data_IF_152906908086
#
_entry.id   IF_152906908086
#
_cell.length_a   1.000
_cell.length_b   1.000
_cell.length_c   1.000
_cell.angle_alpha   90.00
_cell.angle_beta   90.00
_cell.angle_gamma   90.00
#
_symmetry.space_group_name_H-M   'P 1'
#
loop_
_entity.id
_entity.type
_entity.pdbx_description
1 polymer ?
#
# COMPACT_ATOMS: atom_id res chain seq x y z
N UNK A 1 -16.01 1.23 21.80
CA UNK A 1 -16.09 2.31 22.28
C UNK A 1 -17.63 2.12 23.49
N UNK A 2 -17.19 2.10 24.78
CA UNK A 2 -18.54 1.75 25.67
C UNK A 2 -19.88 1.45 24.75
N UNK A 3 -20.56 2.87 24.69
CA UNK A 3 -22.06 2.79 24.07
C UNK A 3 -21.94 2.35 22.40
N UNK A 4 -21.08 2.63 22.01
CA UNK A 4 -21.50 1.35 20.77
C UNK A 4 -22.11 0.29 20.66
N UNK A 5 -23.20 -0.13 19.90
CA UNK A 5 -23.76 -1.08 19.66
C UNK A 5 -23.18 -2.37 19.25
N UNK A 6 -23.01 -3.42 19.58
CA UNK A 6 -21.99 -4.49 19.13
C UNK A 6 -22.57 -5.61 18.37
N UNK A 7 -22.19 -6.04 17.31
CA UNK A 7 -23.08 -7.14 16.27
C UNK A 7 -22.72 -8.25 17.06
N UNK A 8 -23.28 -8.68 17.78
CA UNK A 8 -23.29 -9.89 18.62
C UNK A 8 -24.08 -10.93 18.01
N UNK A 9 -25.50 -10.96 17.63
CA UNK A 9 -26.32 -11.75 16.84
C UNK A 9 -25.69 -12.05 15.75
N UNK A 10 -26.16 -13.59 15.88
CA UNK A 10 -25.53 -14.94 14.84
C UNK A 10 -27.19 -15.07 14.21
N UNK A 11 -26.95 -15.50 12.73
CA UNK A 11 -27.84 -16.16 11.77
C UNK A 11 -27.45 -17.60 12.09
N UNK A 12 -29.01 -18.86 11.75
CA UNK A 12 -28.86 -20.44 12.17
C UNK A 12 -27.29 -20.63 11.90
N UNK A 13 -26.67 -19.99 10.21
CA UNK A 13 -25.70 -20.23 9.47
C UNK A 13 -24.51 -20.28 10.21
N UNK A 14 -24.72 -19.49 12.13
CA UNK A 14 -23.35 -19.02 12.47
C UNK A 14 -22.51 -17.68 11.82
N UNK A 15 -23.57 -17.26 10.66
CA UNK A 15 -22.69 -15.54 10.27
C UNK A 15 -23.38 -14.32 11.39
N UNK A 16 -22.72 -13.65 11.06
CA UNK A 16 -23.14 -12.32 11.47
C UNK A 16 -24.61 -11.85 10.95
N UNK A 17 -25.69 -11.45 12.05
CA UNK A 17 -26.71 -10.86 11.55
C UNK A 17 -26.46 -9.07 11.29
N UNK A 18 -26.39 -8.63 10.25
CA UNK A 18 -26.39 -7.32 10.20
C UNK A 18 -27.64 -6.83 9.58
N UNK A 19 -28.84 -7.57 10.10
CA UNK A 19 -30.16 -6.96 9.73
C UNK A 19 -30.79 -5.38 10.54
N UNK A 20 -30.16 -5.03 11.88
CA UNK A 20 -30.18 -3.82 12.72
C UNK A 20 -29.88 -2.75 12.00
N UNK A 21 -28.82 -2.94 11.42
CA UNK A 21 -27.53 -1.49 11.33
C UNK A 21 -28.06 -1.95 9.72
N UNK A 22 -28.73 -2.33 8.91
CA UNK A 22 -29.60 -2.30 7.69
C UNK A 22 -30.80 -1.73 7.31
N UNK A 23 -32.11 -1.80 8.86
CA UNK A 23 -33.26 -1.13 8.63
C UNK A 23 -32.83 0.13 9.20
N UNK A 24 -31.43 0.29 10.00
CA UNK A 24 -31.33 1.39 10.27
C UNK A 24 -30.88 2.70 9.18
N UNK A 25 -29.73 1.75 7.84
CA UNK A 25 -29.46 2.72 7.38
C UNK A 25 -30.71 2.83 6.02
N UNK A 26 -31.62 2.25 6.00
CA UNK A 26 -32.96 2.78 5.22
C UNK A 26 -33.55 4.26 5.43
N UNK A 27 -33.14 4.60 7.26
CA UNK A 27 -33.91 5.49 7.49
C UNK A 27 -32.72 6.80 7.44
N UNK A 28 -31.59 6.67 7.16
CA UNK A 28 -30.44 7.59 6.81
C UNK A 28 -30.77 8.52 5.60
N UNK A 29 -30.52 9.69 5.47
CA UNK A 29 -29.94 10.63 4.38
C UNK A 29 -28.84 9.70 3.37
N UNK A 30 -28.64 9.70 2.11
CA UNK A 30 -27.57 9.09 1.49
C UNK A 30 -26.87 10.00 1.46
N UNK A 31 -25.21 9.40 1.40
CA UNK A 31 -24.08 10.20 2.17
C UNK A 31 -24.02 11.36 1.56
N UNK A 32 -23.33 12.65 1.82
CA UNK A 32 -22.86 13.46 1.20
C UNK A 32 -21.90 13.61 0.49
N UNK A 33 -21.69 13.91 -1.05
CA UNK A 33 -20.54 13.73 -1.60
C UNK A 33 -19.62 14.68 -1.20
N UNK A 34 -18.36 14.79 -1.02
CA UNK A 34 -17.14 14.96 -0.47
C UNK A 34 -15.87 15.10 -1.61
N UNK A 35 -16.06 14.55 -2.81
CA UNK A 35 -14.79 13.92 -3.81
C UNK A 35 -15.91 13.51 -4.89
N UNK A 36 -15.35 13.72 -6.29
CA UNK A 36 -15.58 12.70 -7.28
C UNK A 36 -14.11 12.29 -7.87
N UNK A 37 -14.55 11.05 -8.86
CA UNK A 37 -13.11 10.74 -9.40
C UNK A 37 -13.12 8.50 -8.94
N UNK A 38 -12.23 8.20 -9.08
CA UNK A 38 -11.58 7.34 -9.10
C UNK A 38 -10.29 7.11 -8.45
N UNK A 39 -9.82 5.40 -8.03
CA UNK A 39 -8.66 5.39 -7.71
C UNK A 39 -8.27 4.42 -7.76
N UNK A 40 -7.35 3.72 -8.96
CA UNK A 40 -6.71 2.81 -9.60
C UNK A 40 -6.37 1.85 -8.28
N UNK A 41 -6.34 0.51 -7.94
CA UNK A 41 -6.21 -0.58 -6.84
C UNK A 41 -6.41 -2.02 -7.76
N UNK A 42 -5.91 -2.90 -6.83
CA UNK A 42 -5.46 -4.24 -7.14
C UNK A 42 -4.50 -4.75 -7.36
N UNK A 43 -2.95 -4.08 -7.27
CA UNK A 43 -1.99 -4.78 -7.62
C UNK A 43 -1.40 -5.83 -6.84
N UNK A 44 -1.96 -6.63 -5.88
CA UNK A 44 -1.67 -7.44 -5.21
C UNK A 44 -0.89 -8.46 -6.17
N UNK A 45 0.65 -9.80 -5.25
CA UNK A 45 1.03 -10.29 -6.04
C UNK A 45 0.88 -11.03 -7.22
N UNK A 46 -0.49 -11.56 -7.42
CA UNK A 46 -1.25 -12.19 -8.66
C UNK A 46 -1.02 -11.28 -9.42
N UNK A 47 -1.48 -10.05 -9.55
CA UNK A 47 -2.10 -9.11 -10.71
C UNK A 47 -0.77 -8.77 -10.87
N UNK A 48 0.93 -8.65 -9.93
CA UNK A 48 1.57 -7.76 -10.47
C UNK A 48 2.70 -9.09 -11.20
N UNK A 49 2.60 -10.13 -10.58
CA UNK A 49 3.28 -11.48 -11.52
C UNK A 49 2.49 -11.23 -13.10
N UNK A 50 1.42 -11.03 -13.51
CA UNK A 50 0.41 -11.35 -14.40
C UNK A 50 1.06 -9.89 -15.70
N UNK A 51 1.78 -9.21 -14.81
CA UNK A 51 2.62 -7.72 -15.54
C UNK A 51 3.89 -7.86 -15.33
N UNK A 52 4.45 -9.10 -15.17
CA UNK A 52 6.15 -9.02 -14.74
C UNK A 52 6.81 -8.54 -16.03
N UNK A 53 6.78 -9.12 -16.72
CA UNK A 53 7.51 -9.01 -18.16
C UNK A 53 7.53 -8.05 -18.66
N UNK A 54 6.11 -7.36 -18.83
CA UNK A 54 6.34 -5.31 -18.56
C UNK A 54 6.56 -4.45 -17.39
N UNK A 55 6.92 -5.35 -16.60
CA UNK A 55 7.40 -4.13 -15.21
C UNK A 55 8.78 -4.57 -15.71
N UNK A 56 9.39 -5.85 -16.23
CA UNK A 56 10.75 -5.81 -15.90
C UNK A 56 11.28 -5.50 -17.52
N UNK A 57 10.44 -5.15 -18.04
CA UNK A 57 10.77 -4.48 -19.44
C UNK A 57 11.21 -2.96 -19.65
N UNK A 58 10.23 -2.46 -18.51
CA UNK A 58 10.12 -1.17 -17.93
C UNK A 58 11.41 -0.31 -17.45
N UNK A 59 12.00 -1.77 -16.43
CA UNK A 59 13.00 -1.39 -15.72
C UNK A 59 14.49 -1.58 -16.89
N UNK A 60 14.29 -2.85 -17.70
CA UNK A 60 15.82 -2.48 -18.11
C UNK A 60 15.75 -2.04 -19.41
N UNK A 61 14.61 -1.27 -20.04
CA UNK A 61 14.59 0.22 -21.09
C UNK A 61 15.21 1.13 -20.27
N UNK A 62 15.15 1.06 -18.75
CA UNK A 62 15.27 2.29 -18.08
C UNK A 62 14.26 3.46 -17.86
N UNK A 63 13.11 2.99 -18.39
CA UNK A 63 11.77 3.84 -18.65
C UNK A 63 11.43 3.73 -16.84
N UNK A 64 11.50 2.63 -16.25
CA UNK A 64 11.32 3.23 -14.55
C UNK A 64 12.93 2.36 -13.88
N UNK A 65 13.40 3.44 -13.26
CA UNK A 65 14.44 3.66 -12.61
C UNK A 65 14.30 3.38 -11.21
N UNK A 66 13.30 3.66 -10.43
CA UNK A 66 13.21 3.33 -9.16
C UNK A 66 12.13 2.92 -8.63
N UNK A 67 11.76 1.78 -7.93
CA UNK A 67 10.62 1.55 -7.21
C UNK A 67 10.95 1.94 -5.89
N UNK A 68 10.09 2.95 -5.40
CA UNK A 68 9.76 2.91 -3.68
C UNK A 68 8.50 2.69 -2.79
N UNK A 69 8.88 1.74 -2.18
CA UNK A 69 7.90 1.28 -1.31
C UNK A 69 7.38 2.12 -0.09
N UNK A 70 6.26 2.96 -0.34
CA UNK A 70 5.78 3.66 0.67
C UNK A 70 4.29 3.28 1.28
N UNK A 71 4.72 1.96 1.84
CA UNK A 71 3.46 1.40 2.90
C UNK A 71 3.90 1.69 4.25
N UNK A 72 2.23 1.09 4.77
CA UNK A 72 2.12 1.23 5.97
C UNK A 72 1.15 1.96 6.76
N UNK A 73 1.17 2.63 7.97
CA UNK A 73 0.02 3.17 8.41
C UNK A 73 0.22 4.80 8.80
N UNK A 74 -0.97 5.80 8.21
CA UNK A 74 -1.17 7.16 8.42
C UNK A 74 -1.66 7.26 9.69
N UNK A 75 -1.39 8.99 10.28
CA UNK A 75 -1.81 9.16 11.43
C UNK A 75 -2.06 10.58 11.30
N UNK A 76 -2.05 11.19 12.24
CA UNK A 76 -3.06 12.80 12.50
C UNK A 76 -1.39 13.78 12.18
N UNK A 77 -0.63 13.05 12.76
CA UNK A 77 0.95 14.33 13.17
C UNK A 77 1.01 14.77 11.24
N UNK A 78 1.11 16.35 11.51
CA UNK A 78 1.18 17.23 10.44
C UNK A 78 2.29 16.83 9.78
N UNK A 79 3.73 16.51 10.33
CA UNK A 79 4.48 15.94 9.57
C UNK A 79 4.67 14.69 8.75
N UNK A 80 3.74 13.97 8.50
CA UNK A 80 3.56 13.09 7.29
C UNK A 80 2.79 13.74 6.70
N UNK A 81 2.55 14.85 6.17
CA UNK A 81 2.53 15.91 4.63
C UNK A 81 3.83 15.48 4.07
N UNK A 82 4.99 15.33 4.69
CA UNK A 82 6.23 14.64 4.34
C UNK A 82 6.33 13.58 2.91
N UNK A 83 5.36 12.37 3.83
CA UNK A 83 4.90 11.43 2.55
C UNK A 83 4.11 11.80 1.28
N UNK A 84 2.91 13.05 1.47
CA UNK A 84 2.56 13.79 0.08
C UNK A 84 3.57 14.42 -0.70
N UNK A 85 4.39 15.38 -0.37
CA UNK A 85 5.56 15.54 -1.24
C UNK A 85 6.59 14.95 -1.37
N UNK A 86 7.02 14.22 -0.46
CA UNK A 86 8.06 13.37 -1.01
C UNK A 86 7.37 12.50 -2.66
N UNK A 87 6.09 12.16 -2.56
CA UNK A 87 5.33 11.22 -3.60
C UNK A 87 5.38 11.94 -4.80
N UNK A 88 4.90 13.97 -4.35
CA UNK A 88 5.23 14.44 -5.81
C UNK A 88 6.50 15.35 -6.08
N UNK A 89 7.45 15.02 -5.67
CA UNK A 89 8.31 15.30 -5.53
C UNK A 89 9.46 14.29 -6.65
N UNK A 90 9.23 13.54 -6.32
CA UNK A 90 9.60 12.12 -6.85
C UNK A 90 10.04 11.68 -8.16
N UNK A 91 10.76 11.35 -8.89
CA UNK A 91 11.02 11.37 -10.56
C UNK A 91 9.96 10.62 -11.33
N UNK A 92 9.56 11.38 -12.76
CA UNK A 92 8.77 11.06 -13.27
C UNK A 92 8.82 9.45 -13.76
N UNK A 93 9.99 9.10 -13.49
CA UNK A 93 10.71 7.73 -13.72
C UNK A 93 10.21 6.81 -12.80
N UNK A 94 9.60 7.00 -11.90
CA UNK A 94 9.72 5.97 -10.35
C UNK A 94 8.20 5.78 -10.11
N UNK A 95 8.33 4.58 -9.63
CA UNK A 95 6.55 3.94 -9.39
C UNK A 95 6.92 3.88 -7.12
N UNK A 96 5.83 3.99 -7.15
CA UNK A 96 5.15 3.70 -5.58
C UNK A 96 4.59 2.65 -5.54
N UNK A 97 5.37 1.56 -4.71
CA UNK A 97 4.51 0.70 -4.26
C UNK A 97 3.72 0.66 -2.92
N UNK A 98 2.58 0.84 -2.76
CA UNK A 98 1.78 0.86 -1.59
C UNK A 98 0.99 -0.26 -0.75
N UNK A 99 0.85 -0.40 0.10
CA UNK A 99 -0.17 -1.12 1.23
C UNK A 99 -0.67 -0.18 2.86
N UNK A 100 -1.67 -0.47 2.99
CA UNK A 100 -1.81 -0.33 4.16
C UNK A 100 -2.25 1.48 4.01
N UNK A 101 -2.62 2.25 5.44
CA UNK A 101 -3.84 3.47 4.64
C UNK A 101 -2.54 4.49 4.87
N UNK A 102 -1.26 4.09 4.81
CA UNK A 102 -0.06 5.50 4.85
C UNK A 102 -0.53 5.66 3.27
N UNK A 103 -1.25 4.87 2.23
CA UNK A 103 -1.90 5.36 0.65
C UNK A 103 -2.42 6.47 0.46
N UNK A 104 -2.85 6.85 1.62
CA UNK A 104 -4.23 7.91 1.83
C UNK A 104 -3.56 9.46 1.64
N UNK A 105 -2.21 9.30 1.78
CA UNK A 105 -1.52 10.69 1.71
C UNK A 105 -0.76 10.82 0.28
N UNK A 106 -1.22 10.07 -0.83
CA UNK A 106 -0.35 10.22 -2.30
C UNK A 106 -1.34 9.25 -3.43
N UNK A 107 -2.39 8.69 -2.89
CA UNK A 107 -3.35 7.87 -3.83
C UNK A 107 -4.29 8.09 -4.71
N UNK A 108 -4.79 9.70 -4.52
CA UNK A 108 -5.49 11.01 -4.79
C UNK A 108 -4.76 11.98 -5.82
N UNK A 109 -3.28 11.85 -5.84
CA UNK A 109 -2.21 12.46 -6.17
C UNK A 109 -2.33 12.06 -8.18
N UNK A 110 -2.58 13.07 -8.63
CA UNK A 110 -1.89 12.65 -10.41
C UNK A 110 -1.28 12.54 -10.40
N UNK A 111 -0.76 11.39 -10.58
CA UNK A 111 0.75 10.97 -10.67
C UNK A 111 1.09 10.49 -11.58
N UNK A 112 0.09 10.32 -12.74
CA UNK A 112 0.22 9.64 -13.69
C UNK A 112 0.69 7.85 -13.90
N UNK A 113 1.15 7.63 -15.21
CA UNK A 113 1.70 6.23 -15.25
C UNK A 113 3.02 5.79 -16.08
N UNK A 114 3.78 5.32 -16.11
CA UNK A 114 4.91 4.97 -17.11
C UNK A 114 4.78 3.85 -18.09
N UNK A 115 4.77 3.92 -19.32
CA UNK A 115 3.79 2.88 -20.46
C UNK A 115 2.41 2.23 -20.01
N UNK A 116 1.64 2.79 -19.41
CA UNK A 116 0.45 2.32 -18.90
C UNK A 116 1.09 1.62 -17.83
N UNK A 117 2.00 1.55 -16.73
CA UNK A 117 1.86 1.04 -15.91
C UNK A 117 1.36 2.23 -15.00
N UNK A 118 0.56 2.79 -13.69
CA UNK A 118 0.06 3.43 -12.56
C UNK A 118 1.40 3.69 -12.09
N UNK A 119 1.75 5.01 -11.84
CA UNK A 119 3.02 5.69 -10.97
C UNK A 119 2.75 5.23 -9.39
N UNK A 120 1.51 4.63 -9.43
CA UNK A 120 0.75 4.00 -7.95
C UNK A 120 0.37 2.91 -7.79
N UNK A 121 1.24 1.37 -7.34
CA UNK A 121 0.69 0.09 -7.12
C UNK A 121 0.36 0.49 -5.61
N UNK A 122 -1.22 -0.37 -5.76
CA UNK A 122 -1.57 -0.31 -4.42
C UNK A 122 -2.07 -1.89 -4.21
N UNK A 123 -1.36 -2.63 -3.33
CA UNK A 123 -1.72 -3.92 -2.80
C UNK A 123 -2.87 -4.40 -1.79
N UNK A 124 -3.05 -3.42 -1.63
CA UNK A 124 -4.51 -3.86 -0.59
C UNK A 124 -4.18 -3.24 0.90
N UNK A 125 -4.22 -3.91 1.83
CA UNK A 125 -4.16 -3.56 3.34
C UNK A 125 -2.89 -3.36 3.45
N UNK A 126 -2.54 -3.00 4.93
CA UNK A 126 -1.04 -3.29 5.65
C UNK A 126 -0.61 -5.07 5.66
N UNK A 127 -1.33 -5.63 5.37
CA UNK A 127 -1.48 -7.20 5.36
C UNK A 127 -0.82 -7.43 3.94
N UNK A 128 -1.14 -6.85 3.18
CA UNK A 128 -0.82 -7.30 2.04
C UNK A 128 1.03 -6.45 1.64
N UNK A 129 1.70 -6.02 2.20
CA UNK A 129 2.75 -5.39 2.33
C UNK A 129 3.45 -6.84 1.86
N UNK A 130 3.09 -8.65 2.29
CA UNK A 130 3.17 -9.76 1.79
C UNK A 130 3.89 -9.54 0.48
N UNK A 131 2.89 -9.15 -0.69
CA UNK A 131 2.93 -9.24 -1.92
C UNK A 131 4.09 -8.11 -2.49
N UNK A 132 4.36 -7.09 -1.59
CA UNK A 132 5.40 -6.10 -1.87
C UNK A 132 7.14 -7.31 -1.53
N UNK A 133 6.84 -7.51 -0.78
CA UNK A 133 8.12 -8.84 -0.38
C UNK A 133 8.40 -10.03 -1.04
N UNK A 134 7.39 -10.48 -1.24
CA UNK A 134 7.16 -11.26 -2.42
C UNK A 134 7.67 -11.27 -3.97
N UNK A 135 6.99 -9.99 -4.56
CA UNK A 135 7.62 -9.15 -5.39
C UNK A 135 9.29 -8.82 -5.68
N UNK A 136 9.39 -8.49 -4.41
CA UNK A 136 11.08 -8.29 -4.48
C UNK A 136 12.09 -9.52 -4.16
N UNK A 137 11.21 -10.08 -4.02
CA UNK A 137 11.91 -11.64 -4.21
C UNK A 137 12.16 -12.57 -5.42
N UNK A 138 10.80 -11.96 -5.91
CA UNK A 138 10.84 -13.03 -7.37
C UNK A 138 11.52 -11.59 -8.27
N UNK A 139 11.85 -10.49 -8.18
CA UNK A 139 12.72 -9.59 -9.17
C UNK A 139 14.42 -9.85 -8.47
N UNK A 140 14.68 -9.79 -7.47
CA UNK A 140 16.32 -10.68 -7.34
C UNK A 140 15.95 -12.33 -7.98
N UNK A 141 15.28 -13.11 -7.78
CA UNK A 141 15.50 -14.15 -8.35
C UNK A 141 15.56 -14.11 -10.27
N UNK A 142 14.54 -13.46 -10.74
CA UNK A 142 14.62 -13.25 -11.93
C UNK A 142 16.13 -12.13 -12.59
N UNK A 143 16.23 -11.14 -11.90
CA UNK A 143 17.80 -10.43 -12.04
C UNK A 143 18.88 -11.19 -11.54
N UNK A 144 18.45 -12.36 -10.98
CA UNK A 144 19.95 -13.21 -10.75
C UNK A 144 20.65 -12.72 -9.44
N UNK A 145 20.26 -11.34 -8.70
CA UNK A 145 20.82 -11.24 -7.39
C UNK A 145 21.32 -12.21 -6.62
N UNK A 146 22.87 -11.83 -5.60
CA UNK A 146 23.16 -12.47 -4.99
C UNK A 146 22.32 -11.92 -3.30
N UNK A 147 21.95 -10.34 -3.43
CA UNK A 147 21.25 -10.11 -2.38
C UNK A 147 20.31 -9.24 -3.17
N UNK A 148 19.06 -9.18 -1.93
CA UNK A 148 18.08 -8.46 -2.32
C UNK A 148 18.17 -7.26 -2.09
N UNK A 149 19.17 -6.52 -1.22
CA UNK A 149 19.62 -5.03 -1.38
C UNK A 149 20.10 -4.45 -2.61
N UNK A 150 20.30 -5.30 -3.66
CA UNK A 150 20.98 -4.87 -4.79
C UNK A 150 19.60 -4.35 -5.56
N UNK A 151 18.74 -5.17 -5.71
CA UNK A 151 17.39 -4.63 -6.18
C UNK A 151 17.26 -2.77 -6.34
N UNK A 152 16.55 -1.78 -7.61
CA UNK A 152 15.99 -0.38 -7.71
C UNK A 152 15.25 -0.18 -6.79
N UNK A 153 14.95 -0.80 -5.29
CA UNK A 153 13.60 -0.50 -4.43
C UNK A 153 14.33 0.34 -3.45
N UNK A 154 13.51 1.25 -3.03
CA UNK A 154 13.27 1.94 -1.80
C UNK A 154 12.58 2.26 -0.87
N UNK A 155 12.71 1.83 0.48
CA UNK A 155 12.24 1.42 1.57
C UNK A 155 11.45 2.90 2.41
N UNK A 156 10.71 3.30 2.13
CA UNK A 156 10.25 4.83 2.96
C UNK A 156 9.05 4.60 3.70
N UNK A 157 8.71 3.86 5.23
CA UNK A 157 7.56 3.89 5.40
C UNK A 157 6.97 4.15 6.42
N UNK A 158 5.92 4.46 6.57
CA UNK A 158 4.91 5.09 7.76
C UNK A 158 4.69 3.90 8.40
N UNK A 159 4.68 4.56 9.75
CA UNK A 159 3.92 3.45 11.25
C UNK A 159 3.09 4.27 11.67
N UNK A 160 2.44 3.35 12.67
CA UNK A 160 1.51 4.04 13.65
C UNK A 160 1.43 2.81 14.70
N UNK A 161 0.50 2.23 14.59
CA UNK A 161 0.07 1.01 15.02
C UNK A 161 1.03 -0.54 14.59
N UNK A 162 1.03 -1.60 15.75
CA UNK A 162 1.38 -2.31 15.83
C UNK A 162 1.55 -3.33 14.38
N UNK A 163 0.36 -3.48 14.04
CA UNK A 163 0.83 -4.35 12.72
C UNK A 163 1.49 -3.61 11.80
N UNK A 164 2.27 -2.57 11.68
CA UNK A 164 3.07 -1.72 11.07
C UNK A 164 4.32 -2.17 12.15
N UNK A 165 4.65 -2.40 12.68
CA UNK A 165 5.72 -3.31 13.68
C UNK A 165 5.90 -4.62 12.80
N UNK A 166 5.20 -5.76 12.92
CA UNK A 166 5.28 -6.75 12.82
C UNK A 166 5.83 -6.89 10.87
N UNK A 167 5.24 -6.21 10.39
CA UNK A 167 5.47 -5.85 9.12
C UNK A 167 7.42 -5.20 8.62
N UNK A 168 7.12 -4.35 9.41
CA UNK A 168 8.59 -4.02 9.76
C UNK A 168 9.69 -5.25 9.87
N UNK A 169 9.79 -6.00 11.28
CA UNK A 169 10.17 -7.03 11.63
C UNK A 169 10.32 -8.24 10.21
N UNK A 170 9.12 -8.30 9.60
CA UNK A 170 9.28 -9.44 8.41
C UNK A 170 10.09 -8.99 7.26
N UNK A 171 10.30 -7.82 7.11
CA UNK A 171 11.47 -6.74 6.18
C UNK A 171 12.49 -7.60 6.97
N UNK A 172 13.23 -6.95 8.09
CA UNK A 172 14.42 -6.91 8.99
C UNK A 172 14.33 -8.79 8.84
N UNK A 173 13.85 -9.30 8.92
CA UNK A 173 13.37 -10.75 8.63
C UNK A 173 14.49 -11.53 7.32
N UNK A 174 13.72 -11.01 6.17
CA UNK A 174 14.32 -10.88 4.89
C UNK A 174 15.84 -10.47 4.18
N UNK A 175 15.83 -9.82 5.07
CA UNK A 175 17.55 -9.07 5.26
C UNK A 175 17.82 -7.93 4.15
N UNK A 176 16.01 -7.14 4.41
CA UNK A 176 15.60 -5.91 3.94
C UNK A 176 16.47 -4.86 4.52
N UNK A 177 17.52 -3.75 4.28
CA UNK A 177 18.28 -3.34 5.02
C UNK A 177 18.06 -1.54 4.23
N UNK A 178 18.51 -0.54 5.45
CA UNK A 178 17.89 0.74 4.52
C UNK A 178 16.79 0.91 4.77
N UNK A 179 16.12 1.09 5.31
CA UNK A 179 14.16 1.13 5.54
C UNK A 179 14.51 2.66 5.91
N UNK A 180 14.05 3.48 5.39
CA UNK A 180 13.59 4.94 6.56
C UNK A 180 12.36 4.44 7.04
N UNK A 181 12.27 4.69 8.38
CA UNK A 181 10.77 4.19 9.18
C UNK A 181 10.88 5.83 9.73
N UNK A 182 9.05 6.08 9.58
CA UNK A 182 8.73 7.49 9.92
C UNK A 182 7.68 7.68 10.45
N UNK A 183 7.24 8.73 10.68
CA UNK A 183 7.73 10.26 10.76
C UNK A 183 8.39 10.45 12.03
N UNK A 184 8.59 9.21 13.04
CA UNK A 184 9.51 9.14 13.90
C UNK A 184 9.62 7.91 14.38
N UNK A 185 10.64 7.80 14.89
CA UNK A 185 11.11 5.90 15.20
C UNK A 185 9.74 5.56 16.35
N UNK A 186 9.85 4.67 16.61
CA UNK A 186 9.19 3.95 17.79
C UNK A 186 10.27 4.39 19.22
#
# INVERSE_FOLDING_TARGET
MPEWKRIEKKLPNGHKDFSEIIELAKTCPPPTEIETGEITIGFAHNQVLALADKVLDAVNSGAIKKLVVMSGCDARQKTREYYAEFAKQLPKDTVILTSGCAKYRYNKLKLGDIGGIPRVLDAGQCNDSYSWAFVALKLKEVLKLDDINKLPIVFNIAWYEQKAIIVHLALLYLGIKNTHVGPTLP
#
